data_IF_185728755300
#
_entry.id   IF_185728755300
#
_cell.length_a   1.000
_cell.length_b   1.000
_cell.length_c   1.000
_cell.angle_alpha   90.00
_cell.angle_beta   90.00
_cell.angle_gamma   90.00
#
_symmetry.space_group_name_H-M   'P 1'
#
loop_
_entity.id
_entity.type
_entity.pdbx_description
1 polymer ?
#
# COMPACT_ATOMS: atom_id res chain seq x y z
N UNK A 1 28.98 -26.62 -22.42
CA UNK A 1 28.41 -27.80 -22.70
C UNK A 1 27.31 -27.51 -22.41
N UNK A 2 26.37 -26.83 -23.03
CA UNK A 2 25.29 -26.28 -23.76
C UNK A 2 23.45 -27.60 -22.90
N UNK A 3 22.76 -26.98 -22.09
CA UNK A 3 21.78 -27.26 -22.43
C UNK A 3 20.89 -26.02 -22.09
N UNK A 4 20.42 -25.23 -23.13
CA UNK A 4 19.23 -24.35 -23.25
C UNK A 4 17.62 -25.23 -23.53
N UNK A 5 16.86 -25.38 -23.05
CA UNK A 5 15.59 -25.81 -23.30
C UNK A 5 14.88 -24.81 -23.69
N UNK A 6 14.62 -24.74 -25.38
CA UNK A 6 13.74 -23.58 -25.79
C UNK A 6 12.27 -24.16 -25.05
N UNK A 7 11.55 -23.64 -24.98
CA UNK A 7 9.66 -24.34 -24.29
C UNK A 7 9.15 -23.96 -25.78
N UNK A 8 7.96 -24.24 -26.46
CA UNK A 8 7.27 -23.84 -27.81
C UNK A 8 7.24 -22.64 -27.46
N UNK A 9 7.19 -21.90 -28.65
CA UNK A 9 6.42 -20.30 -28.78
C UNK A 9 5.13 -20.28 -29.14
N UNK A 10 4.15 -20.08 -28.11
CA UNK A 10 2.42 -20.32 -28.93
C UNK A 10 2.71 -18.52 -29.29
N UNK A 11 2.27 -18.69 -30.31
CA UNK A 11 1.63 -17.43 -31.13
C UNK A 11 0.29 -17.38 -30.46
N UNK A 12 0.29 -16.13 -30.16
CA UNK A 12 -1.28 -15.99 -29.91
C UNK A 12 -1.56 -14.31 -30.65
N UNK A 13 -2.46 -14.26 -31.06
CA UNK A 13 -3.25 -13.27 -32.16
C UNK A 13 -3.20 -12.28 -31.25
N UNK A 14 -2.84 -11.25 -31.32
CA UNK A 14 -2.70 -9.76 -30.61
C UNK A 14 -4.35 -9.39 -31.08
N UNK A 15 -5.03 -9.63 -29.85
CA UNK A 15 -6.81 -8.84 -30.36
C UNK A 15 -6.30 -7.86 -29.53
N UNK A 16 -6.70 -6.65 -30.47
CA UNK A 16 -6.80 -4.92 -30.46
C UNK A 16 -7.28 -4.31 -29.30
N UNK A 17 -7.75 -4.37 -27.76
CA UNK A 17 -7.99 -3.84 -27.21
C UNK A 17 -8.79 -2.65 -27.07
N UNK A 18 -7.85 -1.77 -28.45
CA UNK A 18 -8.18 -0.47 -28.33
C UNK A 18 -10.29 0.14 -28.99
N UNK A 19 -10.88 -0.93 -28.85
CA UNK A 19 -11.94 -0.33 -29.18
C UNK A 19 -13.21 -0.42 -28.26
N UNK A 20 -12.91 -0.74 -27.17
CA UNK A 20 -13.86 0.10 -25.91
C UNK A 20 -13.48 0.75 -24.99
N UNK A 21 -13.17 2.04 -25.03
CA UNK A 21 -12.69 2.74 -24.45
C UNK A 21 -13.46 3.20 -22.95
N UNK A 22 -12.34 2.20 -22.05
CA UNK A 22 -12.87 2.29 -20.71
C UNK A 22 -12.10 3.85 -20.33
N UNK A 23 -12.77 4.60 -20.06
CA UNK A 23 -12.43 6.20 -20.20
C UNK A 23 -12.28 6.47 -18.44
N UNK A 24 -11.40 6.45 -18.59
CA UNK A 24 -11.08 7.68 -17.10
C UNK A 24 -11.61 8.43 -16.57
N UNK A 25 -12.79 8.17 -16.62
CA UNK A 25 -13.52 9.33 -15.79
C UNK A 25 -13.77 9.06 -14.15
N UNK A 26 -12.94 9.25 -13.47
CA UNK A 26 -13.39 9.18 -11.79
C UNK A 26 -13.88 10.56 -11.52
N UNK A 27 -14.86 10.63 -11.47
CA UNK A 27 -15.73 12.25 -10.84
C UNK A 27 -15.72 12.84 -10.10
N UNK A 28 -14.87 12.13 -9.08
CA UNK A 28 -14.18 12.60 -7.63
C UNK A 28 -12.49 13.12 -7.48
N UNK A 29 -11.75 12.63 -9.08
CA UNK A 29 -10.34 12.85 -9.06
C UNK A 29 -10.04 14.33 -9.96
N UNK A 30 -10.07 15.02 -10.17
CA UNK A 30 -10.22 16.54 -10.70
C UNK A 30 -8.40 16.03 -11.87
N UNK A 31 -7.53 15.51 -10.80
CA UNK A 31 -6.51 15.22 -11.40
C UNK A 31 -6.64 14.16 -12.65
N UNK A 32 -7.32 13.09 -12.09
CA UNK A 32 -7.28 11.85 -13.37
C UNK A 32 -8.09 12.73 -14.64
N UNK A 33 -9.34 13.66 -14.24
CA UNK A 33 -10.21 13.90 -15.32
C UNK A 33 -8.89 14.84 -16.29
N UNK A 34 -7.78 15.36 -15.81
CA UNK A 34 -7.36 16.63 -16.62
C UNK A 34 -6.13 15.31 -17.21
N UNK A 35 -5.46 14.19 -16.57
CA UNK A 35 -4.62 13.42 -17.16
C UNK A 35 -5.14 12.38 -17.94
N UNK A 36 -6.73 12.30 -18.13
CA UNK A 36 -7.83 11.49 -18.92
C UNK A 36 -6.94 11.23 -20.68
N UNK A 37 -6.61 12.04 -21.03
CA UNK A 37 -6.27 11.85 -22.66
C UNK A 37 -4.42 11.43 -22.96
N UNK A 38 -4.09 11.09 -21.78
CA UNK A 38 -2.87 10.46 -21.16
C UNK A 38 -2.90 9.29 -21.06
N UNK A 39 -4.10 9.02 -19.93
CA UNK A 39 -3.87 7.84 -19.23
C UNK A 39 -4.75 6.84 -20.16
N UNK A 40 -5.48 6.87 -20.99
CA UNK A 40 -6.11 6.75 -22.33
C UNK A 40 -5.22 6.04 -22.81
N UNK A 41 -3.72 6.10 -23.47
CA UNK A 41 -2.80 5.83 -23.64
C UNK A 41 -2.21 4.75 -23.54
N UNK A 42 -2.72 4.16 -22.21
CA UNK A 42 -1.83 3.07 -21.51
C UNK A 42 -2.96 1.77 -21.32
N UNK A 43 -2.22 1.09 -20.88
CA UNK A 43 -2.74 0.15 -20.38
C UNK A 43 -2.79 -0.44 -18.59
N UNK A 44 -3.72 -0.28 -18.52
CA UNK A 44 -4.72 -0.29 -17.04
C UNK A 44 -5.14 -1.83 -16.36
N UNK A 45 -3.60 -2.33 -16.08
CA UNK A 45 -3.75 -3.70 -15.25
C UNK A 45 -4.46 -4.31 -14.24
N UNK A 46 -4.54 -2.63 -13.38
CA UNK A 46 -5.02 -2.69 -12.20
C UNK A 46 -6.88 -2.03 -11.93
N UNK A 47 -7.53 -2.46 -13.37
CA UNK A 47 -8.78 -2.51 -13.64
C UNK A 47 -8.83 -3.72 -14.80
N UNK A 48 -7.98 -3.81 -15.70
CA UNK A 48 -8.51 -4.86 -16.89
C UNK A 48 -7.48 -6.32 -16.11
N UNK A 49 -7.79 -6.82 -14.92
CA UNK A 49 -7.02 -8.08 -14.51
C UNK A 49 -7.15 -9.12 -15.81
N UNK A 50 -5.88 -9.37 -16.58
CA UNK A 50 -5.22 -10.20 -17.86
C UNK A 50 -5.22 -11.33 -16.84
N UNK A 51 -6.79 -12.70 -17.41
CA UNK A 51 -6.01 -13.88 -17.50
C UNK A 51 -4.77 -14.77 -17.76
N UNK A 52 -4.54 -14.23 -18.56
CA UNK A 52 -2.82 -14.77 -18.91
C UNK A 52 -2.01 -12.99 -19.25
N UNK A 53 -0.83 -13.84 -18.94
CA UNK A 53 0.28 -12.91 -19.12
C UNK A 53 2.08 -13.27 -18.76
N UNK A 54 2.59 -13.00 -19.52
CA UNK A 54 4.31 -13.08 -19.51
C UNK A 54 4.12 -11.64 -18.50
N UNK A 55 4.92 -11.48 -17.68
CA UNK A 55 5.49 -10.55 -17.01
C UNK A 55 7.03 -10.46 -16.95
N UNK A 56 7.50 -9.34 -17.52
CA UNK A 56 8.96 -8.97 -17.53
C UNK A 56 9.16 -7.40 -17.05
N UNK A 57 10.18 -6.76 -16.74
CA UNK A 57 10.24 -5.34 -16.85
C UNK A 57 10.97 -4.80 -17.98
N UNK A 58 10.78 -5.42 -19.54
CA UNK A 58 11.53 -4.98 -20.67
C UNK A 58 10.68 -3.40 -21.04
N UNK A 59 9.37 -3.53 -20.80
CA UNK A 59 8.79 -2.44 -20.77
C UNK A 59 9.41 -1.06 -19.81
N UNK A 60 9.47 -0.81 -18.63
CA UNK A 60 9.59 -0.13 -17.77
C UNK A 60 11.40 0.36 -17.79
N UNK A 61 11.89 -1.03 -18.42
CA UNK A 61 13.64 -0.93 -18.32
C UNK A 61 14.27 -0.09 -19.94
N UNK A 62 13.12 -0.05 -20.69
CA UNK A 62 13.30 0.44 -22.13
C UNK A 62 12.85 2.17 -22.10
N UNK A 63 11.74 2.22 -20.77
CA UNK A 63 11.63 3.70 -20.53
C UNK A 63 12.68 4.26 -19.80
N UNK A 64 13.07 3.86 -18.87
CA UNK A 64 14.37 3.96 -17.90
C UNK A 64 15.53 4.23 -19.06
N UNK A 65 16.15 3.64 -20.03
CA UNK A 65 17.24 3.96 -20.92
C UNK A 65 17.05 4.91 -22.10
N UNK A 66 15.83 5.43 -22.27
CA UNK A 66 15.89 6.65 -23.11
C UNK A 66 16.74 7.36 -23.16
N UNK A 67 16.99 7.75 -24.10
CA UNK A 67 17.89 9.29 -24.39
C UNK A 67 17.32 10.80 -23.44
N UNK A 68 18.09 11.26 -22.75
CA UNK A 68 17.78 11.75 -21.16
C UNK A 68 16.78 11.60 -20.29
N UNK A 69 16.81 9.94 -19.95
CA UNK A 69 16.41 9.53 -18.75
C UNK A 69 16.51 10.36 -17.71
N UNK A 70 16.16 10.64 -16.83
CA UNK A 70 16.68 10.80 -15.22
C UNK A 70 17.08 9.76 -14.33
N UNK A 71 18.52 9.96 -13.83
CA UNK A 71 19.24 9.00 -13.17
C UNK A 71 18.47 8.51 -12.27
N UNK A 72 18.04 7.63 -11.48
CA UNK A 72 17.49 7.38 -10.04
C UNK A 72 17.96 7.72 -9.03
N UNK A 73 17.65 8.85 -8.23
CA UNK A 73 18.07 9.12 -6.75
C UNK A 73 18.89 8.42 -5.90
N UNK A 74 19.57 8.40 -4.83
CA UNK A 74 20.33 7.71 -4.05
C UNK A 74 20.73 8.71 -2.85
N UNK A 75 20.55 7.96 -1.87
CA UNK A 75 20.08 6.46 -1.25
C UNK A 75 18.84 6.81 -1.65
N UNK A 76 18.24 5.18 -2.31
CA UNK A 76 16.74 4.49 -2.40
C UNK A 76 16.52 3.38 -1.93
N UNK A 77 15.24 3.50 -1.36
CA UNK A 77 14.83 2.02 -0.41
C UNK A 77 13.39 1.81 -1.22
N UNK A 78 13.48 0.21 -1.43
CA UNK A 78 12.28 -0.45 -2.47
C UNK A 78 11.29 -1.18 -1.18
N UNK A 79 10.13 -1.02 -0.86
CA UNK A 79 9.29 -2.11 -0.20
C UNK A 79 8.29 -2.66 -0.83
N UNK A 80 8.53 -3.89 -0.19
CA UNK A 80 7.82 -5.51 -0.81
C UNK A 80 7.17 -5.89 0.78
N UNK A 81 6.35 -6.38 0.46
CA UNK A 81 5.09 -7.28 1.39
C UNK A 81 4.20 -7.37 0.79
N UNK A 82 3.21 -8.16 2.10
CA UNK A 82 1.48 -8.50 1.97
C UNK A 82 1.06 -7.47 2.41
N UNK A 83 1.51 -7.13 3.93
CA UNK A 83 0.91 -5.77 4.61
C UNK A 83 2.00 -5.36 5.42
N UNK A 84 1.54 -3.95 5.09
CA UNK A 84 2.71 -2.56 5.72
C UNK A 84 3.30 -2.12 5.17
N UNK A 85 3.44 -2.46 3.93
CA UNK A 85 4.12 -1.63 2.60
C UNK A 85 4.30 -0.11 2.66
N UNK A 86 2.90 0.45 2.73
CA UNK A 86 2.16 1.95 2.51
C UNK A 86 2.68 2.13 3.86
N UNK A 87 2.47 1.34 5.22
CA UNK A 87 2.96 2.19 6.55
C UNK A 87 4.39 2.43 6.88
N UNK A 88 5.35 1.72 6.26
CA UNK A 88 6.12 1.60 6.36
C UNK A 88 7.42 2.64 5.18
N UNK A 89 6.42 2.69 3.97
CA UNK A 89 7.20 3.78 3.12
C UNK A 89 6.75 5.20 3.85
N UNK A 90 5.37 5.09 4.79
CA UNK A 90 4.53 6.41 4.71
C UNK A 90 5.80 6.61 6.20
N UNK A 91 6.64 5.87 7.45
CA UNK A 91 7.41 6.16 8.01
C UNK A 91 8.71 6.64 7.97
N UNK A 92 8.93 5.95 6.72
CA UNK A 92 10.52 6.43 6.02
C UNK A 92 10.42 7.70 5.70
N UNK A 93 9.34 8.33 4.72
CA UNK A 93 9.01 9.54 4.40
C UNK A 93 9.03 10.61 5.52
N UNK A 94 8.52 10.28 6.55
CA UNK A 94 8.07 11.22 7.92
C UNK A 94 8.94 10.99 8.81
N UNK A 95 10.05 10.31 9.28
CA UNK A 95 10.80 10.03 10.15
C UNK A 95 12.61 11.01 9.15
N UNK A 96 12.14 10.25 7.64
CA UNK A 96 13.86 10.99 6.92
C UNK A 96 13.24 12.80 6.34
N UNK A 97 12.25 12.79 6.38
CA UNK A 97 11.55 14.64 6.25
C UNK A 97 11.95 15.32 7.32
N UNK A 98 11.70 14.57 8.59
CA UNK A 98 11.95 15.62 9.81
C UNK A 98 13.45 15.43 10.30
N UNK A 99 14.29 14.37 9.49
CA UNK A 99 15.46 14.86 10.27
C UNK A 99 16.13 15.36 9.06
N UNK A 100 15.41 16.51 8.31
CA UNK A 100 16.16 17.09 7.01
C UNK A 100 16.09 16.36 5.78
N UNK A 101 15.80 15.65 5.36
CA UNK A 101 15.95 15.17 3.95
C UNK A 101 14.89 15.61 3.20
N UNK A 102 15.39 16.14 1.93
CA UNK A 102 13.71 16.09 1.04
C UNK A 102 13.57 14.52 0.58
N UNK A 103 12.66 14.12 1.06
CA UNK A 103 12.24 12.71 0.50
C UNK A 103 11.70 12.62 -0.74
N UNK A 104 11.46 11.56 -1.86
CA UNK A 104 10.18 11.22 -2.86
C UNK A 104 9.54 10.15 -2.12
N UNK A 105 8.32 10.16 -2.81
CA UNK A 105 7.75 8.51 -2.05
C UNK A 105 7.01 8.25 -3.40
N UNK A 106 6.98 7.03 -3.50
CA UNK A 106 6.08 6.55 -4.94
C UNK A 106 5.33 5.03 -4.16
N UNK A 107 4.16 5.51 -4.32
CA UNK A 107 2.81 4.45 -3.07
C UNK A 107 1.89 4.25 -4.41
N UNK A 108 1.39 3.02 -3.31
CA UNK A 108 -0.04 2.45 -4.62
C UNK A 108 -1.38 1.72 -3.83
N UNK A 109 -2.31 1.23 -3.38
CA UNK A 109 -3.23 2.38 -4.39
C UNK A 109 -3.09 4.01 -3.74
N UNK A 110 -3.89 4.94 -4.64
CA UNK A 110 -4.03 6.37 -4.32
C UNK A 110 -5.47 6.21 -3.84
N UNK A 111 -5.99 6.79 -3.12
CA UNK A 111 -6.97 6.67 -2.03
C UNK A 111 -7.97 7.74 -2.74
N UNK A 112 -8.14 9.39 -2.97
CA UNK A 112 -8.79 10.00 -3.55
C UNK A 112 -8.43 10.11 -4.80
N UNK A 113 -7.02 11.17 -5.54
CA UNK A 113 -6.56 11.28 -6.38
C UNK A 113 -4.95 11.12 -6.74
N UNK A 114 -4.76 10.56 -8.17
CA UNK A 114 -3.96 10.26 -8.68
C UNK A 114 -2.82 10.65 -8.30
N UNK A 115 -2.45 11.87 -8.30
CA UNK A 115 -1.05 12.56 -7.57
C UNK A 115 -0.73 12.13 -6.11
N UNK A 116 -1.17 11.42 -5.08
CA UNK A 116 -1.09 10.76 -3.91
C UNK A 116 -0.34 10.00 -4.08
N UNK A 117 0.54 8.99 -5.64
CA UNK A 117 0.85 8.11 -5.93
C UNK A 117 2.83 9.06 -5.70
N UNK A 118 2.75 9.90 -6.22
CA UNK A 118 4.32 10.59 -6.23
C UNK A 118 4.06 11.96 -4.69
N UNK A 119 4.58 11.76 -4.26
CA UNK A 119 5.11 12.81 -2.67
C UNK A 119 6.32 13.02 -2.95
N UNK A 120 6.39 14.49 -2.65
CA UNK A 120 7.87 15.12 -2.49
C UNK A 120 7.72 15.93 -1.14
N UNK A 121 8.37 15.14 -0.47
CA UNK A 121 8.56 16.30 0.65
C UNK A 121 7.11 16.13 1.60
N UNK A 122 6.46 15.06 1.91
CA UNK A 122 5.50 14.81 1.97
C UNK A 122 3.79 15.12 1.41
N UNK A 123 4.19 16.21 0.37
CA UNK A 123 3.10 16.71 -0.14
C UNK A 123 3.06 15.77 -1.82
N UNK A 124 1.70 15.46 -2.43
CA UNK A 124 1.51 14.92 -3.31
C UNK A 124 1.47 15.98 -4.87
N UNK A 125 2.47 15.33 -5.52
CA UNK A 125 2.93 15.77 -6.37
C UNK A 125 1.70 16.75 -7.35
N UNK A 126 1.87 17.91 -7.64
CA UNK A 126 0.93 18.53 -8.56
C UNK A 126 0.66 18.36 -9.59
N UNK A 127 -0.31 18.23 -10.22
CA UNK A 127 -0.81 18.09 -11.76
C UNK A 127 0.40 17.88 -12.97
N UNK A 128 -0.04 19.29 -12.82
CA UNK A 128 1.03 20.51 -13.93
C UNK A 128 2.73 20.00 -13.77
N UNK A 129 3.10 19.28 -12.92
CA UNK A 129 4.30 18.82 -12.70
C UNK A 129 4.39 17.40 -13.50
N UNK A 130 3.49 16.38 -12.93
CA UNK A 130 3.72 15.38 -13.41
C UNK A 130 2.48 15.42 -14.94
N UNK A 131 2.15 16.06 -15.52
CA UNK A 131 1.24 15.84 -16.71
C UNK A 131 2.62 16.25 -17.56
N UNK A 132 3.24 16.94 -18.00
CA UNK A 132 4.67 17.26 -18.93
C UNK A 132 5.54 15.61 -19.06
N UNK A 133 5.96 15.36 -18.05
CA UNK A 133 6.76 14.20 -17.67
C UNK A 133 5.96 12.76 -18.02
N UNK A 134 4.97 12.42 -18.26
CA UNK A 134 3.59 11.49 -18.68
C UNK A 134 3.78 11.67 -20.22
N UNK A 135 3.59 12.66 -20.51
CA UNK A 135 3.01 13.44 -22.32
C UNK A 135 4.84 12.78 -22.74
N UNK A 136 6.09 12.91 -21.88
CA UNK A 136 7.11 12.99 -22.34
C UNK A 136 7.57 11.11 -22.64
N UNK A 137 6.83 10.58 -21.57
CA UNK A 137 6.95 9.43 -21.85
C UNK A 137 6.12 8.62 -22.62
N UNK A 138 4.92 9.23 -22.83
CA UNK A 138 4.02 8.38 -24.21
C UNK A 138 4.40 8.60 -25.41
N UNK A 139 4.75 9.78 -25.79
CA UNK A 139 5.71 10.30 -26.61
C UNK A 139 6.80 9.38 -27.15
N UNK A 140 7.59 9.32 -25.97
CA UNK A 140 8.65 8.37 -26.38
C UNK A 140 8.07 6.85 -26.66
N UNK A 141 7.37 5.99 -26.15
CA UNK A 141 6.83 4.56 -26.11
C UNK A 141 6.10 4.85 -27.48
N UNK A 142 5.72 5.75 -28.06
CA UNK A 142 5.29 5.53 -29.58
C UNK A 142 4.06 4.61 -29.66
N UNK A 143 3.96 3.66 -30.61
CA UNK A 143 3.71 2.31 -30.96
C UNK A 143 3.64 1.57 -29.90
N UNK A 144 4.60 1.55 -28.99
CA UNK A 144 4.43 0.30 -27.90
C UNK A 144 3.99 1.37 -26.01
N UNK A 145 2.62 1.28 -25.77
CA UNK A 145 2.39 2.06 -24.94
C UNK A 145 2.74 1.01 -23.20
N UNK A 146 3.28 1.94 -22.63
CA UNK A 146 3.81 1.46 -21.42
C UNK A 146 2.24 1.15 -20.41
N UNK A 147 2.37 -0.01 -19.75
CA UNK A 147 1.55 0.04 -18.81
C UNK A 147 1.07 1.11 -17.91
N UNK A 148 0.09 1.61 -17.10
CA UNK A 148 -0.25 2.59 -16.09
C UNK A 148 0.95 2.91 -15.01
N UNK A 149 1.17 1.31 -14.60
CA UNK A 149 2.11 1.24 -13.42
C UNK A 149 3.59 1.54 -13.86
N UNK A 150 4.07 0.85 -15.12
CA UNK A 150 5.15 1.43 -15.58
C UNK A 150 5.28 2.51 -15.84
N UNK A 151 4.46 3.68 -16.47
CA UNK A 151 4.23 4.85 -16.29
C UNK A 151 4.49 6.01 -15.42
N UNK A 152 4.05 5.31 -14.14
CA UNK A 152 3.87 6.02 -12.68
C UNK A 152 5.13 5.60 -12.34
N UNK A 153 5.47 5.19 -12.37
CA UNK A 153 6.84 4.40 -12.14
C UNK A 153 8.24 4.91 -12.66
N UNK A 154 7.84 5.41 -13.95
CA UNK A 154 8.81 6.11 -14.71
C UNK A 154 8.74 7.51 -13.83
N UNK A 155 7.54 8.17 -14.11
CA UNK A 155 7.24 9.32 -13.67
C UNK A 155 7.98 9.50 -12.30
N UNK A 156 7.73 8.93 -10.88
CA UNK A 156 8.42 9.00 -9.95
C UNK A 156 9.55 9.21 -10.19
N UNK A 157 10.21 8.51 -11.04
CA UNK A 157 11.97 8.51 -10.85
C UNK A 157 12.29 10.26 -11.49
N UNK A 158 11.55 10.10 -12.22
CA UNK A 158 11.58 11.73 -13.34
C UNK A 158 11.20 12.47 -12.18
N UNK A 159 10.28 13.01 -11.49
CA UNK A 159 9.77 13.72 -10.69
C UNK A 159 10.68 13.93 -9.44
N UNK A 160 11.33 12.74 -9.00
CA UNK A 160 12.17 12.82 -7.80
C UNK A 160 13.80 13.23 -8.44
N UNK A 161 14.27 13.21 -9.42
CA UNK A 161 15.44 13.86 -10.07
C UNK A 161 15.60 15.44 -10.59
N UNK A 162 14.10 15.84 -10.85
CA UNK A 162 13.98 17.04 -11.10
C UNK A 162 14.14 17.84 -9.55
N UNK A 163 13.23 17.14 -8.85
CA UNK A 163 12.84 17.86 -7.32
C UNK A 163 14.29 17.69 -6.60
N UNK A 164 15.12 17.19 -6.94
CA UNK A 164 17.04 16.44 -6.29
C UNK A 164 16.56 16.20 -4.88
N UNK A 165 15.59 15.25 -4.68
CA UNK A 165 14.93 14.54 -3.63
C UNK A 165 16.63 14.13 -3.06
N UNK A 166 16.82 14.12 -1.66
CA UNK A 166 18.04 13.25 -1.13
C UNK A 166 17.38 11.60 -0.36
N UNK A 167 16.12 11.55 -0.66
CA UNK A 167 15.43 9.87 0.20
C UNK A 167 14.80 9.52 -1.21
N UNK A 168 14.96 8.56 -2.38
CA UNK A 168 14.01 7.86 -3.19
C UNK A 168 13.24 6.54 -1.92
N UNK A 169 11.45 6.72 -2.16
CA UNK A 169 10.81 5.45 -1.36
C UNK A 169 10.10 4.79 -2.61
N UNK A 170 10.27 3.25 -3.16
CA UNK A 170 9.53 3.22 -3.94
C UNK A 170 8.74 2.11 -3.42
N UNK A 171 7.26 1.90 -3.48
CA UNK A 171 6.18 0.85 -2.52
C UNK A 171 6.11 0.02 -4.18
N UNK A 172 6.17 -1.14 -3.69
CA UNK A 172 6.04 -2.29 -4.94
C UNK A 172 4.38 -2.63 -5.20
N UNK A 173 3.71 -2.74 -6.55
CA UNK A 173 2.33 -2.65 -6.43
C UNK A 173 1.99 -4.09 -6.41
N UNK A 174 2.79 -4.92 -6.70
CA UNK A 174 2.08 -6.35 -6.80
C UNK A 174 3.56 -7.57 -6.61
N UNK A 175 3.73 -8.31 -5.82
CA UNK A 175 4.51 -9.38 -5.94
C UNK A 175 6.03 -8.94 -5.88
N UNK A 176 6.97 -8.94 -6.19
CA UNK A 176 8.45 -8.15 -6.24
C UNK A 176 9.00 -8.55 -7.66
N UNK A 177 9.38 -9.71 -7.83
CA UNK A 177 10.28 -10.07 -8.73
C UNK A 177 9.57 -9.42 -10.61
N UNK A 178 8.52 -9.00 -10.87
CA UNK A 178 8.38 -8.31 -12.28
C UNK A 178 7.68 -7.08 -12.27
N UNK A 179 7.69 -6.66 -10.69
CA UNK A 179 7.40 -4.96 -10.43
C UNK A 179 8.16 -3.72 -11.07
N UNK A 180 7.47 -2.96 -11.64
CA UNK A 180 8.17 -1.87 -12.51
C UNK A 180 8.75 -1.31 -11.33
N UNK A 181 8.77 -1.08 -9.71
CA UNK A 181 10.02 -0.91 -9.36
C UNK A 181 11.05 -1.19 -9.00
N UNK A 182 11.09 -2.76 -9.49
CA UNK A 182 12.35 -3.55 -9.28
C UNK A 182 13.63 -3.67 -10.57
N UNK A 183 13.15 -2.44 -11.76
CA UNK A 183 13.83 -2.45 -12.50
C UNK A 183 14.42 -0.68 -12.13
N UNK A 184 14.27 -0.29 -10.69
CA UNK A 184 14.76 0.85 -10.38
C UNK A 184 16.37 0.34 -9.35
N UNK A 185 17.39 0.58 -9.57
CA UNK A 185 18.41 0.56 -8.51
C UNK A 185 18.27 0.74 -7.04
N UNK A 186 18.37 0.27 -6.20
CA UNK A 186 18.35 0.75 -4.77
C UNK A 186 19.14 0.52 -3.99
N UNK A 187 19.43 1.07 -2.89
CA UNK A 187 20.86 0.52 -1.75
C UNK A 187 19.87 0.19 -0.82
N UNK A 188 18.70 -0.25 -0.31
CA UNK A 188 18.48 -1.50 0.55
C UNK A 188 16.89 -1.62 -0.63
N UNK A 189 16.44 -2.68 0.51
CA UNK A 189 15.09 -3.68 -0.25
C UNK A 189 14.21 -4.01 1.41
N UNK A 190 12.90 -3.21 1.58
CA UNK A 190 12.68 -3.82 2.86
C UNK A 190 11.42 -5.08 2.47
N UNK A 191 11.31 -6.52 2.76
CA UNK A 191 10.25 -7.11 3.11
C UNK A 191 9.65 -7.22 3.75
N UNK A 192 8.52 -6.59 4.22
CA UNK A 192 7.41 -6.64 5.85
C UNK A 192 6.52 -7.68 5.83
N UNK A 193 5.67 -7.88 6.27
CA UNK A 193 4.58 -8.70 6.63
C UNK A 193 4.64 -10.06 5.24
N UNK A 194 4.73 -10.93 4.97
CA UNK A 194 4.06 -11.88 4.11
C UNK A 194 2.82 -12.45 4.52
N UNK A 195 1.37 -12.95 3.53
CA UNK A 195 0.58 -13.38 3.59
C UNK A 195 -0.09 -14.07 2.61
N UNK A 196 -1.08 -14.63 2.94
CA UNK A 196 -1.94 -15.27 1.57
C UNK A 196 -2.23 -14.13 0.97
N UNK A 197 -2.08 -13.84 -0.38
CA UNK A 197 -2.57 -12.53 -1.08
C UNK A 197 -2.38 -13.15 -2.57
N UNK A 198 -3.41 -12.30 -3.67
CA UNK A 198 -2.96 -12.45 -4.94
C UNK A 198 -2.44 -13.95 -5.32
N UNK A 199 -3.24 -14.77 -4.40
CA UNK A 199 -3.05 -16.37 -5.24
C UNK A 199 -2.90 -17.06 -6.38
N UNK A 200 -3.84 -15.66 -7.37
CA UNK A 200 -4.17 -16.18 -8.77
C UNK A 200 -2.82 -15.91 -9.83
N UNK A 201 -1.98 -14.87 -8.52
CA UNK A 201 -0.49 -14.47 -9.84
C UNK A 201 0.50 -15.12 -8.75
N UNK A 202 0.32 -14.48 -7.65
CA UNK A 202 1.70 -15.23 -6.80
C UNK A 202 1.83 -16.19 -6.49
N UNK A 203 0.94 -17.31 -6.75
CA UNK A 203 1.12 -18.90 -6.00
C UNK A 203 0.23 -18.76 -4.91
N UNK A 204 0.02 -20.22 -4.37
CA UNK A 204 -1.11 -20.30 -3.60
C UNK A 204 -0.56 -20.52 -1.81
N UNK A 205 0.97 -20.79 -1.83
CA UNK A 205 1.92 -21.39 -1.06
C UNK A 205 2.37 -19.48 -0.03
N UNK A 206 2.64 -19.48 1.37
CA UNK A 206 3.58 -18.67 1.83
C UNK A 206 4.83 -18.77 0.89
N UNK A 207 4.90 -19.50 0.95
CA UNK A 207 6.60 -19.69 -0.18
C UNK A 207 6.54 -19.24 -1.32
N UNK A 208 5.65 -19.54 -1.81
CA UNK A 208 5.87 -19.05 -3.51
C UNK A 208 5.85 -17.48 -3.33
N UNK A 209 4.48 -16.83 -2.67
CA UNK A 209 4.45 -15.14 -2.33
C UNK A 209 5.69 -14.26 -1.48
N UNK A 210 6.55 -15.31 -0.80
CA UNK A 210 7.82 -14.96 0.18
C UNK A 210 9.09 -14.91 -1.32
N UNK A 211 8.93 -15.93 -2.04
CA UNK A 211 9.85 -15.96 -3.14
C UNK A 211 10.07 -15.14 -4.50
N UNK A 212 8.64 -14.52 -4.55
CA UNK A 212 8.02 -13.53 -5.73
C UNK A 212 8.48 -11.98 -4.85
N UNK A 213 8.35 -11.59 -3.85
CA UNK A 213 8.51 -10.42 -3.06
C UNK A 213 10.36 -10.82 -2.84
N UNK A 214 10.88 -11.78 -2.42
CA UNK A 214 12.05 -11.78 -1.81
C UNK A 214 13.31 -11.39 -2.82
N UNK A 215 12.59 -11.47 -4.03
CA UNK A 215 13.62 -11.06 -5.71
C UNK A 215 13.80 -9.61 -5.41
N UNK A 216 13.06 -8.71 -4.22
CA UNK A 216 13.32 -7.47 -4.41
C UNK A 216 14.52 -6.50 -4.20
N UNK A 217 15.06 -8.08 -3.21
CA UNK A 217 16.84 -8.03 -2.81
C UNK A 217 17.61 -8.47 -3.63
N UNK A 218 18.13 -7.62 -4.12
CA UNK A 218 19.80 -7.04 -5.10
C UNK A 218 20.88 -8.38 -4.46
N UNK A 219 21.55 -8.73 -5.75
CA UNK A 219 23.08 -9.20 -5.24
C UNK A 219 23.70 -8.44 -4.49
N UNK A 220 24.15 -8.59 -3.46
CA UNK A 220 25.48 -7.85 -2.80
C UNK A 220 24.97 -7.07 -2.02
N UNK A 221 23.26 -6.34 -1.88
CA UNK A 221 22.29 -5.45 -1.22
C UNK A 221 22.62 -5.53 0.14
N UNK A 222 21.58 -4.72 0.30
CA UNK A 222 20.82 -4.65 2.22
C UNK A 222 19.65 -5.12 1.81
N UNK A 223 19.11 -6.33 2.50
CA UNK A 223 17.86 -6.35 2.62
C UNK A 223 17.26 -6.03 4.02
N UNK A 224 15.74 -5.79 4.22
CA UNK A 224 15.44 -5.94 5.49
C UNK A 224 14.16 -6.80 5.80
N UNK A 225 13.46 -7.63 7.16
CA UNK A 225 12.43 -7.79 7.05
C UNK A 225 11.77 -8.03 8.18
N UNK A 226 10.55 -8.08 8.59
CA UNK A 226 10.00 -8.12 9.76
C UNK A 226 9.03 -9.50 9.72
N UNK A 227 9.25 -10.35 8.62
CA UNK A 227 9.31 -11.93 8.27
C UNK A 227 9.32 -12.91 9.24
N UNK A 228 8.42 -13.71 9.37
CA UNK A 228 8.86 -14.77 10.37
C UNK A 228 8.82 -16.18 9.58
N UNK A 229 8.90 -17.40 10.33
CA UNK A 229 8.42 -19.17 10.56
C UNK A 229 9.54 -19.05 8.59
N UNK A 230 8.04 -19.85 7.87
CA UNK A 230 8.40 -20.44 6.77
C UNK A 230 8.30 -18.92 5.85
N UNK A 231 7.94 -18.10 5.32
CA UNK A 231 8.07 -16.57 4.63
C UNK A 231 9.93 -16.32 5.22
N UNK A 232 10.38 -15.98 6.09
CA UNK A 232 11.95 -15.87 6.83
C UNK A 232 12.57 -16.99 5.89
N UNK A 233 12.46 -18.06 6.11
CA UNK A 233 12.99 -19.10 5.60
C UNK A 233 13.82 -19.09 4.39
N UNK A 234 12.85 -18.45 3.34
CA UNK A 234 12.67 -18.28 1.91
C UNK A 234 13.55 -16.88 1.73
N UNK A 235 13.25 -15.94 2.38
CA UNK A 235 13.77 -14.93 2.53
C UNK A 235 15.30 -14.82 2.57
N UNK A 236 15.84 -15.53 4.07
CA UNK A 236 17.25 -16.09 3.88
C UNK A 236 17.93 -16.54 2.93
N UNK A 237 17.18 -18.17 2.50
CA UNK A 237 18.10 -18.23 1.08
C UNK A 237 18.14 -17.65 0.05
N UNK A 238 17.41 -16.74 0.15
CA UNK A 238 17.14 -16.11 -1.59
C UNK A 238 18.64 -14.71 -1.20
N UNK A 239 18.19 -14.16 -0.11
CA UNK A 239 19.46 -13.52 0.49
C UNK A 239 21.16 -13.72 0.73
N UNK A 240 21.15 -15.25 1.01
CA UNK A 240 22.27 -15.99 1.26
C UNK A 240 22.93 -16.33 -0.53
N UNK A 241 21.68 -16.89 -1.64
CA UNK A 241 22.01 -17.26 -2.59
C UNK A 241 22.56 -15.86 -3.75
N UNK A 242 22.37 -14.56 -3.10
CA UNK A 242 22.48 -13.56 -3.85
C UNK A 242 23.45 -12.65 -3.29
N UNK A 243 24.13 -13.00 -2.22
CA UNK A 243 25.02 -12.27 -1.41
C UNK A 243 24.46 -11.58 -0.49
N UNK A 244 23.22 -11.34 -0.08
CA UNK A 244 23.22 -9.97 -0.02
C UNK A 244 23.10 -10.25 1.83
N UNK A 245 23.55 -8.61 2.05
CA UNK A 245 23.28 -8.46 3.34
C UNK A 245 21.69 -8.59 4.07
N UNK A 246 21.47 -9.47 5.10
CA UNK A 246 20.03 -9.08 5.49
C UNK A 246 19.75 -9.03 7.11
N UNK A 247 18.93 -8.21 7.08
CA UNK A 247 18.83 -7.49 8.74
C UNK A 247 17.45 -7.78 9.32
N UNK A 248 17.18 -8.20 10.06
CA UNK A 248 15.88 -9.69 10.34
C UNK A 248 15.32 -8.78 11.60
N UNK A 249 14.06 -8.24 12.02
CA UNK A 249 13.49 -8.22 12.96
C UNK A 249 13.32 -8.96 14.45
N UNK A 250 13.79 -8.73 15.08
CA UNK A 250 14.04 -9.84 17.07
C UNK A 250 15.28 -10.21 16.65
N UNK A 251 15.80 -10.27 15.56
CA UNK A 251 17.66 -10.39 15.91
C UNK A 251 18.19 -9.47 15.79
N UNK A 252 17.97 -8.61 14.73
CA UNK A 252 19.52 -7.43 14.13
C UNK A 252 19.07 -6.05 15.01
N UNK A 253 17.17 -6.07 14.48
CA UNK A 253 16.96 -4.68 15.28
C UNK A 253 15.44 -4.90 15.92
N UNK A 254 14.84 -3.87 16.59
CA UNK A 254 13.27 -4.62 16.99
C UNK A 254 12.73 -3.19 17.75
N UNK A 255 11.34 -3.43 18.35
CA UNK A 255 10.44 -2.65 18.79
C UNK A 255 10.77 -3.59 20.45
N UNK A 256 11.16 -3.22 21.98
CA UNK A 256 10.98 -3.75 23.41
C UNK A 256 10.48 -2.87 23.97
N UNK A 257 10.25 -3.43 25.19
CA UNK A 257 9.46 -2.55 26.60
C UNK A 257 8.53 -1.50 25.87
N UNK A 258 7.04 -1.70 25.32
CA UNK A 258 6.42 -1.11 24.74
C UNK A 258 5.16 -0.63 25.86
N UNK A 259 5.43 0.47 26.33
CA UNK A 259 4.30 1.20 27.36
C UNK A 259 3.07 1.26 26.73
N UNK A 260 2.11 1.33 26.52
CA UNK A 260 0.57 1.44 25.60
C UNK A 260 -0.23 2.66 27.08
N UNK A 261 -0.34 3.71 26.55
CA UNK A 261 -0.92 5.36 26.91
C UNK A 261 -2.09 5.74 26.21
N UNK A 262 -2.51 6.62 26.36
CA UNK A 262 -3.71 7.58 25.76
C UNK A 262 -3.41 8.19 24.47
N UNK A 263 -2.18 8.36 24.96
CA UNK A 263 -1.64 9.83 24.11
C UNK A 263 -0.86 8.54 22.80
N UNK A 264 -0.52 7.60 23.11
CA UNK A 264 0.52 6.37 21.95
C UNK A 264 0.98 5.34 22.64
N UNK A 265 2.20 5.16 22.37
CA UNK A 265 3.15 4.38 22.81
C UNK A 265 4.74 4.85 22.89
N UNK A 266 5.12 4.13 24.13
CA UNK A 266 6.60 4.05 24.28
C UNK A 266 7.08 2.69 24.54
N UNK A 267 8.96 3.53 23.72
CA UNK A 267 9.38 2.06 24.16
C UNK A 267 11.05 1.98 23.92
N UNK A 268 11.13 1.01 23.87
CA UNK A 268 12.60 1.22 23.32
C UNK A 268 13.00 0.39 21.82
N UNK A 269 13.40 1.10 21.00
CA UNK A 269 14.39 1.03 19.41
C UNK A 269 15.76 0.35 19.35
N UNK A 270 16.22 -1.29 19.49
CA UNK A 270 17.39 -1.64 19.23
C UNK A 270 17.13 -1.36 17.62
N UNK A 271 18.47 -1.13 17.07
CA UNK A 271 19.28 -0.83 15.75
C UNK A 271 20.41 -1.57 15.48
N UNK A 272 20.43 -2.20 14.40
CA UNK A 272 21.43 -2.74 13.59
C UNK A 272 22.90 -2.79 14.07
N UNK A 273 23.26 -1.53 14.62
CA UNK A 273 24.40 -1.04 15.17
C UNK A 273 24.70 -1.75 16.78
N UNK A 274 23.41 -2.23 17.14
CA UNK A 274 23.41 -2.78 18.80
C UNK A 274 23.14 -1.35 19.70
N UNK A 275 22.72 -0.20 19.06
CA UNK A 275 22.57 0.45 19.96
C UNK A 275 21.15 0.51 20.08
N UNK A 276 20.68 1.17 21.28
CA UNK A 276 19.31 0.82 21.84
C UNK A 276 18.98 2.73 22.01
N UNK A 277 17.58 3.25 21.64
CA UNK A 277 17.16 4.33 21.68
C UNK A 277 15.30 4.32 22.25
N UNK A 278 15.60 5.08 23.03
CA UNK A 278 13.76 5.41 23.12
C UNK A 278 13.05 5.62 22.15
N UNK A 279 12.02 5.32 21.90
CA UNK A 279 11.01 6.25 21.15
C UNK A 279 9.27 6.78 21.78
N UNK A 280 8.78 7.92 21.88
CA UNK A 280 7.31 8.17 21.80
C UNK A 280 6.87 8.45 20.21
N UNK A 281 5.65 6.88 20.40
CA UNK A 281 5.39 7.24 19.03
C UNK A 281 3.48 7.92 19.29
N UNK A 282 3.12 9.08 19.25
CA UNK A 282 1.78 9.48 19.68
C UNK A 282 0.97 8.79 18.72
N UNK A 283 0.10 8.60 18.95
CA UNK A 283 -1.83 8.06 18.55
C UNK A 283 -1.39 6.59 17.99
N UNK A 284 -0.45 5.76 18.83
CA UNK A 284 0.20 4.71 18.09
C UNK A 284 -0.70 3.22 17.69
N UNK A 285 -0.78 2.49 16.61
CA UNK A 285 -1.46 1.47 16.74
C UNK A 285 -0.48 0.59 16.64
N UNK A 286 -0.87 -0.60 17.26
CA UNK A 286 0.32 -1.89 17.22
C UNK A 286 0.36 -2.74 15.89
N UNK A 287 -0.29 -2.54 14.94
CA UNK A 287 0.95 -3.11 14.01
C UNK A 287 1.59 -1.99 13.17
N UNK A 288 1.48 -0.67 13.54
CA UNK A 288 2.53 0.63 13.02
C UNK A 288 4.30 -0.10 13.36
N UNK A 289 3.75 -0.67 14.82
CA UNK A 289 5.10 -0.72 15.50
C UNK A 289 6.46 -1.71 14.44
N UNK A 290 6.14 -2.45 13.69
CA UNK A 290 7.09 -3.00 12.91
C UNK A 290 7.48 -2.73 11.58
N UNK A 291 6.37 -1.66 11.68
CA UNK A 291 6.73 -0.80 10.20
C UNK A 291 7.81 0.51 10.74
N UNK A 292 7.45 0.78 11.93
CA UNK A 292 8.44 2.00 12.65
C UNK A 292 9.70 0.94 12.58
N UNK A 293 10.15 0.03 13.24
CA UNK A 293 11.14 -0.89 13.15
C UNK A 293 11.98 -0.85 12.20
N UNK A 294 11.83 -1.20 10.82
CA UNK A 294 12.04 -1.14 9.94
C UNK A 294 12.21 -0.03 8.96
N UNK A 295 11.51 1.05 8.74
CA UNK A 295 11.73 2.66 8.61
C UNK A 295 12.88 2.91 9.52
N UNK A 296 13.13 2.81 10.78
CA UNK A 296 14.20 3.24 11.86
C UNK A 296 15.57 2.50 11.68
N UNK A 297 15.45 1.26 11.44
CA UNK A 297 16.86 0.50 10.65
C UNK A 297 17.16 0.52 9.59
N UNK A 298 16.54 0.89 8.65
CA UNK A 298 16.61 1.36 6.84
C UNK A 298 17.44 2.79 7.01
N UNK A 299 16.46 3.79 7.82
CA UNK A 299 17.55 4.95 7.76
C UNK A 299 18.71 4.85 8.54
N UNK A 300 18.84 4.39 9.62
CA UNK A 300 19.85 4.39 10.34
C UNK A 300 21.32 3.79 9.74
N UNK A 301 20.98 3.00 8.92
CA UNK A 301 21.80 1.42 8.11
C UNK A 301 22.00 2.76 6.65
N UNK A 302 21.04 3.36 6.06
CA UNK A 302 21.95 4.43 5.21
C UNK A 302 22.44 5.47 5.26
N UNK A 303 21.99 6.36 6.56
CA UNK A 303 22.72 7.07 7.23
C UNK A 303 22.93 7.53 8.49
N UNK A 304 24.06 6.91 8.49
CA UNK A 304 24.30 6.54 10.05
C UNK A 304 24.92 7.99 10.81
N UNK A 305 24.76 9.06 10.08
CA UNK A 305 25.27 10.58 11.08
C UNK A 305 24.00 10.87 10.96
N UNK A 306 22.86 10.50 10.91
CA UNK A 306 21.57 10.92 10.48
C UNK A 306 21.02 10.73 12.13
N UNK A 307 20.80 11.79 12.63
CA UNK A 307 20.10 12.31 13.96
C UNK A 307 18.72 11.55 13.67
N UNK A 308 18.15 10.53 13.87
CA UNK A 308 16.68 10.37 13.89
C UNK A 308 15.58 11.04 14.74
N UNK A 309 14.82 11.48 14.36
CA UNK A 309 13.89 12.39 15.58
C UNK A 309 12.70 11.14 15.98
N UNK A 310 13.26 10.47 17.34
CA UNK A 310 12.19 9.40 17.72
C UNK A 310 11.50 9.83 19.35
N UNK A 311 11.54 10.83 19.98
CA UNK A 311 10.65 11.29 20.80
C UNK A 311 10.67 12.69 20.73
N UNK A 312 9.05 13.08 20.32
CA UNK A 312 7.92 12.14 19.28
C UNK A 312 8.49 11.52 18.18
N UNK A 313 8.21 10.35 17.87
CA UNK A 313 8.08 10.32 16.43
C UNK A 313 7.19 10.62 15.41
N UNK A 314 8.02 11.88 14.38
CA UNK A 314 7.02 12.28 13.64
C UNK A 314 5.84 11.02 12.97
N UNK A 315 4.54 11.49 12.93
CA UNK A 315 3.53 10.42 12.56
C UNK A 315 3.42 11.04 11.29
N UNK A 316 3.26 9.66 10.48
CA UNK A 316 3.34 9.40 8.74
C UNK A 316 1.71 10.01 8.45
N UNK A 317 1.22 10.55 7.57
CA UNK A 317 0.42 10.77 6.64
C UNK A 317 -0.12 9.57 6.32
N UNK A 318 -1.22 8.85 6.97
CA UNK A 318 -1.94 7.42 6.69
C UNK A 318 -2.83 7.67 6.94
N UNK A 319 -4.06 8.12 5.59
CA UNK A 319 -5.49 8.10 5.63
C UNK A 319 -5.84 6.57 5.41
N UNK A 320 -7.38 6.71 5.84
CA UNK A 320 -7.92 5.28 5.83
C UNK A 320 -7.32 3.89 6.45
N UNK A 321 -6.30 4.59 7.50
CA UNK A 321 -5.72 3.50 8.04
C UNK A 321 -5.80 3.42 9.40
N UNK A 322 -7.10 3.05 10.09
CA UNK A 322 -7.51 3.49 11.83
C UNK A 322 -7.27 5.01 11.69
N UNK A 323 -8.12 5.45 10.91
CA UNK A 323 -8.02 6.96 11.03
C UNK A 323 -9.27 7.20 11.67
N UNK A 324 -9.13 7.64 12.84
CA UNK A 324 -10.10 8.24 13.72
C UNK A 324 -10.78 9.64 13.22
N UNK A 325 -11.98 10.21 13.42
CA UNK A 325 -12.67 11.28 13.29
C UNK A 325 -13.63 11.30 14.48
N UNK A 326 -13.34 12.47 14.83
CA UNK A 326 -14.90 13.13 16.05
C UNK A 326 -15.74 14.22 15.01
N UNK A 327 -17.10 13.74 14.87
CA UNK A 327 -17.92 13.83 14.09
C UNK A 327 -18.39 15.12 15.21
N UNK A 328 -19.32 15.69 14.54
CA UNK A 328 -20.38 16.98 15.06
C UNK A 328 -20.98 16.68 16.19
N UNK A 329 -21.18 15.41 16.43
CA UNK A 329 -22.51 14.93 17.49
C UNK A 329 -21.31 14.39 18.17
N UNK A 330 -20.04 14.78 18.18
CA UNK A 330 -19.57 13.94 19.34
C UNK A 330 -19.18 12.76 19.03
N UNK A 331 -19.91 12.11 17.87
CA UNK A 331 -19.49 10.52 17.94
C UNK A 331 -18.30 10.26 17.30
N UNK A 332 -17.20 9.04 17.51
CA UNK A 332 -16.41 8.42 16.81
C UNK A 332 -16.67 7.68 15.21
N UNK A 333 -15.91 8.52 14.49
CA UNK A 333 -16.14 7.55 13.03
C UNK A 333 -14.09 7.20 12.91
N UNK A 334 -14.29 5.56 12.54
CA UNK A 334 -13.17 5.04 12.27
C UNK A 334 -13.50 4.67 10.55
N UNK A 335 -12.16 5.02 9.76
CA UNK A 335 -12.27 4.80 8.64
C UNK A 335 -10.52 3.67 8.61
N UNK A 336 -11.36 2.62 8.09
CA UNK A 336 -9.99 1.82 7.54
C UNK A 336 -10.27 1.24 6.40
N UNK A 337 -9.19 1.55 5.88
CA UNK A 337 -9.23 0.27 4.07
C UNK A 337 -9.01 -0.98 4.33
N UNK A 338 -9.06 -1.53 5.44
CA UNK A 338 -8.85 -3.55 5.57
C UNK A 338 -10.37 -3.88 5.42
N UNK A 339 -9.58 -5.08 4.14
CA UNK A 339 -10.62 -5.98 3.69
C UNK A 339 -10.41 -7.43 3.33
N UNK A 340 -9.18 -7.95 4.16
CA UNK A 340 -8.89 -9.61 4.38
C UNK A 340 -9.64 -10.06 5.79
N UNK A 341 -8.96 -11.09 6.48
CA UNK A 341 -9.18 -11.53 7.81
C UNK A 341 -8.67 -10.96 8.29
N UNK A 342 -7.13 -11.13 7.99
CA UNK A 342 -5.77 -10.79 8.94
C UNK A 342 -6.13 -9.06 9.52
N UNK A 343 -6.38 -8.39 8.08
CA UNK A 343 -5.95 -7.16 8.42
C UNK A 343 -7.54 -6.52 9.41
N UNK A 344 -8.70 -6.70 8.64
CA UNK A 344 -9.63 -6.52 9.78
C UNK A 344 -9.18 -7.04 11.34
N UNK A 345 -8.94 -8.27 11.57
CA UNK A 345 -8.63 -8.62 12.76
C UNK A 345 -7.85 -7.64 13.28
N UNK A 346 -6.42 -7.00 13.14
CA UNK A 346 -5.74 -6.30 13.24
C UNK A 346 -6.70 -4.95 13.68
N UNK A 347 -7.95 -4.44 12.82
CA UNK A 347 -8.43 -3.93 13.40
C UNK A 347 -9.67 -3.61 14.55
N UNK A 348 -9.93 -5.23 14.33
CA UNK A 348 -10.91 -5.39 15.77
C UNK A 348 -10.09 -4.83 17.08
N UNK A 349 -8.46 -5.70 16.66
CA UNK A 349 -7.87 -5.81 18.29
C UNK A 349 -7.48 -4.02 18.54
N UNK A 350 -7.18 -3.02 17.42
CA UNK A 350 -7.24 -1.84 17.76
C UNK A 350 -8.79 -1.07 18.59
N UNK A 351 -9.68 -1.09 18.32
CA UNK A 351 -11.29 -1.17 18.46
C UNK A 351 -11.16 -1.31 19.30
N UNK A 352 -11.17 -2.46 19.96
CA UNK A 352 -11.18 -3.08 21.46
C UNK A 352 -10.12 -2.55 22.62
N UNK A 353 -8.91 -2.29 22.30
CA UNK A 353 -8.10 -1.71 23.09
C UNK A 353 -8.15 -0.01 23.10
N UNK A 354 -8.96 0.56 22.06
CA UNK A 354 -9.30 1.99 22.28
C UNK A 354 -10.70 2.28 22.65
N UNK A 355 -11.39 1.21 22.95
CA UNK A 355 -12.98 1.56 22.79
C UNK A 355 -13.16 0.36 23.22
N UNK A 356 -13.26 -0.41 24.63
CA UNK A 356 -13.65 -1.25 25.23
C UNK A 356 -14.56 -1.21 25.68
N UNK A 357 -15.05 -2.50 25.37
CA UNK A 357 -16.85 -2.62 25.66
C UNK A 357 -17.96 -1.81 24.81
N UNK A 358 -17.55 -1.43 24.39
CA UNK A 358 -18.17 -0.73 22.85
C UNK A 358 -18.56 -1.62 21.68
N UNK A 359 -19.69 -1.42 20.80
CA UNK A 359 -20.46 -2.42 19.96
C UNK A 359 -20.41 -1.48 18.96
N UNK A 360 -19.45 -1.30 18.18
CA UNK A 360 -19.50 -0.28 16.82
C UNK A 360 -20.40 -1.20 15.54
N UNK A 361 -21.16 0.45 15.24
CA UNK A 361 -22.08 -0.21 13.68
C UNK A 361 -20.86 -0.31 12.53
N UNK A 362 -20.86 -1.17 11.84
CA UNK A 362 -19.94 -1.05 10.56
C UNK A 362 -20.68 -0.98 9.07
N UNK A 363 -20.16 -0.06 8.48
CA UNK A 363 -20.30 0.06 7.33
C UNK A 363 -19.38 -0.13 5.97
N UNK A 364 -19.81 -1.01 5.36
CA UNK A 364 -18.58 -1.89 4.54
C UNK A 364 -19.23 -2.76 3.03
N UNK A 365 -18.15 -2.11 2.34
CA UNK A 365 -18.40 -2.54 0.94
C UNK A 365 -17.18 -3.52 0.62
N UNK A 366 -17.46 -5.16 -0.23
CA UNK A 366 -16.06 -5.74 -0.42
C UNK A 366 -16.18 -6.36 -2.10
N UNK A 367 -15.11 -6.36 -2.56
CA UNK A 367 -14.70 -6.66 -4.27
C UNK A 367 -15.49 -8.45 -4.32
N UNK A 368 -16.23 -8.52 -5.26
CA UNK A 368 -16.15 -9.18 -6.06
C UNK A 368 -15.25 -10.43 -5.89
N UNK A 369 -15.44 -11.82 -5.90
CA UNK A 369 -14.55 -13.18 -5.95
C UNK A 369 -13.21 -12.79 -4.74
N UNK A 370 -13.71 -11.83 -3.83
CA UNK A 370 -12.66 -12.29 -2.59
C UNK A 370 -13.12 -12.98 -1.42
N UNK A 371 -12.60 -13.90 -0.39
CA UNK A 371 -12.83 -14.41 0.87
C UNK A 371 -13.82 -13.58 2.07
N UNK A 372 -14.46 -12.79 1.33
CA UNK A 372 -15.29 -12.09 2.14
C UNK A 372 -15.81 -12.11 3.32
N UNK A 373 -16.35 -13.69 3.36
CA UNK A 373 -17.20 -14.27 4.17
C UNK A 373 -16.00 -14.30 5.35
N UNK A 374 -15.10 -14.99 5.16
CA UNK A 374 -14.00 -14.94 6.30
C UNK A 374 -13.06 -13.13 6.73
N UNK A 375 -13.41 -12.51 5.87
CA UNK A 375 -12.78 -11.30 6.37
C UNK A 375 -14.07 -10.65 7.28
N UNK A 376 -14.99 -10.62 6.70
CA UNK A 376 -16.66 -10.05 7.58
C UNK A 376 -16.27 -11.08 8.98
N UNK A 377 -15.88 -12.69 9.22
CA UNK A 377 -16.28 -13.25 10.10
C UNK A 377 -14.97 -12.23 11.28
N UNK A 378 -14.06 -11.73 11.03
CA UNK A 378 -13.48 -11.60 11.89
C UNK A 378 -14.08 -9.79 12.62
N UNK A 379 -15.04 -9.20 12.01
CA UNK A 379 -15.57 -8.51 12.61
C UNK A 379 -16.84 -8.49 13.40
N UNK A 380 -17.18 -9.46 12.70
CA UNK A 380 -18.46 -9.76 13.61
C UNK A 380 -19.06 -9.81 15.33
N UNK A 381 -17.71 -10.36 15.48
CA UNK A 381 -17.52 -10.55 16.96
C UNK A 381 -17.84 -9.15 17.99
N UNK A 382 -17.59 -7.86 17.64
CA UNK A 382 -17.97 -6.81 17.93
C UNK A 382 -18.42 -6.10 17.25
N UNK A 383 -19.53 -6.08 15.91
CA UNK A 383 -20.10 -5.45 15.40
C UNK A 383 -21.42 -5.69 16.31
N UNK A 384 -22.43 -4.03 16.61
CA UNK A 384 -23.38 -3.75 16.85
C UNK A 384 -24.55 -4.63 15.79
N UNK A 385 -24.15 -4.21 14.36
CA UNK A 385 -25.12 -3.91 13.13
C UNK A 385 -24.10 -3.48 11.94
N UNK A 386 -24.97 -4.26 10.59
CA UNK A 386 -23.82 -3.72 9.37
C UNK A 386 -25.10 -2.77 8.59
N UNK A 387 -24.64 -2.20 7.93
CA UNK A 387 -24.74 -1.34 6.64
C UNK A 387 -23.73 -1.61 5.64
N UNK A 388 -24.51 -2.05 4.59
CA UNK A 388 -23.91 -2.79 3.40
C UNK A 388 -24.21 -1.92 2.30
N UNK A 389 -23.22 -1.42 1.65
CA UNK A 389 -23.48 -0.24 0.64
C UNK A 389 -22.71 -1.00 -0.93
N UNK A 390 -23.01 -0.45 -2.18
CA UNK A 390 -22.31 -0.70 -3.17
C UNK A 390 -21.66 0.38 -3.71
N UNK A 391 -20.05 0.51 -4.26
CA UNK A 391 -19.17 0.95 -4.80
C UNK A 391 -19.55 1.21 -5.99
N UNK A 392 -19.86 2.60 -6.45
CA UNK A 392 -19.70 2.99 -8.32
C UNK A 392 -18.68 3.02 -8.73
N UNK A 393 -18.62 2.29 -10.09
CA UNK A 393 -17.35 2.01 -10.61
C UNK A 393 -16.28 0.96 -10.43
N UNK A 394 -16.50 0.50 -8.97
CA UNK A 394 -15.77 -0.69 -8.45
C UNK A 394 -16.67 -2.21 -8.44
N UNK A 395 -16.41 -3.36 -9.73
CA UNK A 395 -16.90 -4.21 -9.18
C UNK A 395 -16.54 -4.80 -7.78
N UNK A 396 -17.67 -5.16 -7.35
CA UNK A 396 -18.34 -5.30 -5.61
C UNK A 396 -18.96 -6.90 -5.61
N UNK A 397 -19.25 -7.25 -4.28
CA UNK A 397 -20.06 -8.57 -4.19
C UNK A 397 -21.47 -7.47 -3.77
N UNK A 398 -22.54 -8.43 -4.61
CA UNK A 398 -23.90 -8.17 -4.39
C UNK A 398 -24.31 -7.65 -2.61
N UNK A 399 -24.64 -6.24 -2.17
CA UNK A 399 -25.23 -6.15 -0.91
C UNK A 399 -26.05 -6.95 -0.50
N UNK A 400 -27.00 -7.32 -1.44
CA UNK A 400 -27.99 -8.62 -1.03
C UNK A 400 -27.76 -9.79 -0.29
N UNK A 401 -26.69 -10.01 -1.11
CA UNK A 401 -25.60 -11.71 -1.16
C UNK A 401 -25.15 -11.31 0.40
N UNK A 402 -24.14 -10.71 0.69
CA UNK A 402 -23.70 -9.91 1.79
C UNK A 402 -24.55 -9.77 2.99
N UNK A 403 -25.30 -9.10 3.35
CA UNK A 403 -26.57 -9.06 4.08
C UNK A 403 -27.60 -10.11 4.24
N UNK A 404 -27.88 -11.20 3.49
CA UNK A 404 -28.42 -12.52 3.77
C UNK A 404 -27.60 -13.58 4.60
N UNK A 405 -25.79 -13.66 3.91
CA UNK A 405 -24.89 -14.02 4.89
C UNK A 405 -25.31 -13.43 6.33
N UNK A 406 -25.11 -12.73 6.52
CA UNK A 406 -24.61 -11.52 7.95
C UNK A 406 -25.94 -12.17 8.51
N UNK A 407 -27.22 -12.03 7.96
CA UNK A 407 -28.39 -12.68 9.01
C UNK A 407 -28.53 -14.12 9.11
N UNK A 408 -27.51 -15.08 8.43
CA UNK A 408 -27.78 -16.92 8.73
C UNK A 408 -26.41 -16.63 9.73
N UNK A 409 -25.47 -15.60 9.36
CA UNK A 409 -24.45 -15.66 11.27
C UNK A 409 -25.14 -15.18 12.31
N UNK A 410 -26.65 -14.48 12.51
CA UNK A 410 -27.14 -14.20 13.32
C UNK A 410 -27.26 -12.52 13.59
N UNK A 411 -26.52 -12.11 13.00
CA UNK A 411 -25.93 -10.03 12.76
C UNK A 411 -26.92 -9.50 11.94
N UNK A 412 -27.53 -8.30 12.48
CA UNK A 412 -28.60 -7.43 12.26
C UNK A 412 -27.51 -6.81 10.77
N UNK A 413 -28.20 -6.64 9.72
CA UNK A 413 -27.71 -5.98 8.54
C UNK A 413 -28.98 -5.21 7.57
N UNK A 414 -28.59 -4.25 6.97
CA UNK A 414 -29.06 -3.89 6.11
C UNK A 414 -29.05 -3.03 4.91
N UNK A 415 -29.04 -3.30 3.77
CA UNK A 415 -28.69 -2.47 2.17
C UNK A 415 -28.95 -0.70 2.43
N UNK A 416 -27.82 0.00 1.85
CA UNK A 416 -27.61 0.68 1.77
C UNK A 416 -27.66 1.83 0.20
N UNK A 417 -28.35 2.65 -0.29
CA UNK A 417 -28.28 3.04 -1.96
C UNK A 417 -26.88 2.96 -2.85
N UNK A 418 -26.25 3.98 -2.13
CA UNK A 418 -24.90 4.56 -2.03
C UNK A 418 -24.33 5.10 -0.67
N UNK A 419 -22.68 5.22 -0.87
CA UNK A 419 -21.75 5.89 0.36
C UNK A 419 -22.47 6.88 0.92
N UNK A 420 -23.08 7.84 0.57
CA UNK A 420 -24.00 8.67 1.17
C UNK A 420 -25.27 8.54 2.21
N UNK A 421 -25.77 7.51 1.64
CA UNK A 421 -26.93 7.03 2.77
C UNK A 421 -26.64 5.79 3.30
N UNK A 422 -25.82 4.74 3.18
CA UNK A 422 -25.08 4.32 4.42
C UNK A 422 -23.73 5.02 5.24
N UNK A 423 -23.62 6.27 4.97
CA UNK A 423 -22.73 7.17 6.09
C UNK A 423 -23.95 7.42 6.67
N UNK A 424 -25.44 8.29 6.17
CA UNK A 424 -26.47 8.41 6.83
C UNK A 424 -26.79 7.80 8.08
N UNK A 425 -26.98 6.40 6.94
CA UNK A 425 -27.40 4.94 8.27
C UNK A 425 -26.56 4.71 9.66
N UNK A 426 -25.48 5.02 8.56
CA UNK A 426 -24.13 4.33 9.89
C UNK A 426 -23.69 5.67 11.49
N UNK A 427 -24.37 6.96 11.12
CA UNK A 427 -24.62 7.99 11.99
C UNK A 427 -25.85 7.89 12.80
N UNK A 428 -26.76 7.01 12.60
CA UNK A 428 -28.01 6.83 13.76
C UNK A 428 -27.76 6.23 14.99
N UNK A 429 -25.77 5.18 14.66
CA UNK A 429 -25.64 4.50 15.82
C UNK A 429 -25.22 5.74 16.97
N UNK A 430 -25.58 5.32 17.86
CA UNK A 430 -24.86 6.23 19.10
C UNK A 430 -23.37 5.75 19.78
N UNK A 431 -23.00 4.71 19.82
CA UNK A 431 -21.61 3.93 19.46
C UNK A 431 -20.40 4.56 18.44
N UNK A 432 -19.56 3.92 18.33
CA UNK A 432 -18.19 4.23 17.71
C UNK A 432 -19.10 3.46 16.02
N UNK A 433 -18.43 4.25 14.83
CA UNK A 433 -18.65 3.93 13.76
C UNK A 433 -17.59 3.61 13.03
N UNK A 434 -17.63 2.35 12.45
CA UNK A 434 -16.52 1.86 11.97
C UNK A 434 -16.84 1.44 9.71
N UNK A 435 -15.60 1.82 9.09
CA UNK A 435 -15.86 1.77 7.77
C UNK A 435 -14.78 0.69 7.55
N UNK A 436 -14.96 -0.21 6.77
CA UNK A 436 -14.08 -1.10 6.35
C UNK A 436 -14.46 -1.90 5.02
N UNK A 437 -13.77 -3.23 4.63
CA UNK A 437 -13.82 -3.58 3.58
C UNK A 437 -13.81 -3.50 2.02
N UNK A 438 -12.76 -2.10 2.07
CA UNK A 438 -12.46 -1.40 1.11
C UNK A 438 -11.80 -0.02 1.13
N UNK A 439 -10.55 0.28 0.40
CA UNK A 439 -9.90 1.41 0.42
C UNK A 439 -10.81 2.30 -0.10
N UNK A 440 -11.42 2.42 -1.07
CA UNK A 440 -12.55 3.13 -1.93
C UNK A 440 -13.55 3.54 -1.33
N UNK A 441 -14.39 2.65 -0.43
CA UNK A 441 -15.29 2.84 0.36
C UNK A 441 -15.10 4.04 1.38
N UNK A 442 -13.82 3.34 1.90
CA UNK A 442 -13.06 4.43 3.20
C UNK A 442 -12.72 5.86 3.13
N UNK A 443 -11.85 6.08 1.25
CA UNK A 443 -11.94 7.02 0.91
C UNK A 443 -12.58 8.37 0.43
N UNK A 444 -14.41 7.41 0.04
CA UNK A 444 -15.64 7.82 -0.60
C UNK A 444 -16.18 8.48 0.86
N UNK A 445 -16.02 8.18 1.57
CA UNK A 445 -16.85 8.09 3.02
C UNK A 445 -15.85 9.91 3.81
N UNK A 446 -14.68 9.50 3.61
CA UNK A 446 -13.77 10.80 3.99
C UNK A 446 -13.95 11.71 3.27
N UNK A 447 -14.01 11.43 1.99
CA UNK A 447 -14.54 12.93 1.17
C UNK A 447 -15.85 13.29 1.84
N UNK A 448 -16.68 12.45 1.88
CA UNK A 448 -18.00 13.20 2.17
C UNK A 448 -17.91 13.43 3.86
N UNK A 449 -17.10 13.34 4.32
CA UNK A 449 -16.94 13.87 5.88
C UNK A 449 -16.43 15.39 5.71
N UNK A 450 -15.29 15.16 4.92
CA UNK A 450 -14.17 16.74 4.36
C UNK A 450 -14.87 17.70 3.78
N UNK A 451 -16.02 17.08 2.79
CA UNK A 451 -17.24 18.58 2.30
C UNK A 451 -18.31 19.02 3.18
N UNK A 452 -18.79 18.38 4.26
CA UNK A 452 -19.31 18.68 5.16
C UNK A 452 -18.69 19.41 6.29
N UNK A 453 -17.62 19.61 6.94
CA UNK A 453 -16.69 20.06 7.68
C UNK A 453 -16.02 21.70 7.44
#
# INVERSE_FOLDING_TARGET
>A
MHYLGRGPVVSVAVCNPCAQGVRYKNAMDPAANRLAPLLDRMVDYERLRPTEREWDLSGVERLLRRKHAAVPVRPAIQVAGSKGKGTTAAFLEAIGSAAGLRTGSYSSPHLITLCERIRIAGEPIRVECLQPVLAGLLDFAGDQPPTFFEAMTVAAVECFAQDQVDLAIYEVGLGGRFDATTAIDVDAAIVTRIELEHTDVLGDTIAAIAGEKAAVIRSGGLGLTATTGEALAVIRAHAERVGAELLVMGEDFGVHHIDWADDGARGLLSLPDGTRQQFFLPDAKAFELPALALAVAALSRLHSDLKLPLDPVPRPNLPCRFEVRTEADGGVLILDGAHTEDSLQAVVVEVQRRYPGTTPRVLTSLAAGKRWQEALSAVLPIADSFVVTELTGTPGEDPAKICAWLTEQGARSEVATDVASGLRKLREHPGPRLVVGSFYLAGAVRLLVDSHA
#
